data_IF_016995914317
#
_entry.id   IF_016995914317
#
_cell.length_a   1.000
_cell.length_b   1.000
_cell.length_c   1.000
_cell.angle_alpha   90.00
_cell.angle_beta   90.00
_cell.angle_gamma   90.00
#
_symmetry.space_group_name_H-M   'P 1'
#
loop_
_entity.id
_entity.type
_entity.pdbx_description
1 polymer ?
#
# COMPACT_ATOMS: atom_id res chain seq x y z
N UNK A 1 -20.91 -19.83 14.24
CA UNK A 1 -20.35 -19.15 13.86
C UNK A 1 -20.98 -17.40 13.89
N UNK A 2 -21.22 -16.30 15.05
CA UNK A 2 -22.15 -15.18 15.13
C UNK A 2 -22.29 -14.99 13.14
N UNK A 3 -23.38 -14.96 13.08
CA UNK A 3 -23.89 -14.29 11.82
C UNK A 3 -23.37 -12.95 11.70
N UNK A 4 -22.26 -12.37 11.38
CA UNK A 4 -22.17 -10.92 11.34
C UNK A 4 -22.82 -10.25 9.85
N UNK A 5 -24.16 -9.74 10.63
CA UNK A 5 -24.59 -9.17 9.48
C UNK A 5 -24.29 -7.90 8.98
N UNK A 6 -23.16 -7.63 9.24
CA UNK A 6 -22.73 -6.16 8.78
C UNK A 6 -21.39 -6.35 8.29
N UNK A 7 -20.56 -7.44 7.51
CA UNK A 7 -19.59 -8.39 7.25
C UNK A 7 -19.62 -7.69 5.76
N UNK A 8 -18.91 -7.34 4.85
CA UNK A 8 -18.99 -7.19 3.44
C UNK A 8 -18.01 -8.37 2.64
N UNK A 9 -18.59 -9.48 2.59
CA UNK A 9 -17.77 -10.46 2.13
C UNK A 9 -17.38 -10.42 0.53
N UNK A 10 -18.24 -9.76 -0.38
CA UNK A 10 -17.03 -9.36 -1.57
C UNK A 10 -15.92 -8.34 -1.56
N UNK A 11 -16.04 -7.84 -0.17
CA UNK A 11 -14.83 -6.82 0.00
C UNK A 11 -13.53 -7.97 0.40
N UNK A 12 -14.20 -8.30 1.18
CA UNK A 12 -12.62 -9.57 1.98
C UNK A 12 -12.10 -10.61 0.86
N UNK A 13 -13.48 -10.79 -0.13
CA UNK A 13 -12.78 -11.81 -1.42
C UNK A 13 -11.93 -10.57 -2.63
N UNK A 14 -12.23 -9.65 -2.89
CA UNK A 14 -11.45 -8.91 -3.45
C UNK A 14 -10.23 -8.62 -2.92
N UNK A 15 -10.03 -8.03 -1.45
CA UNK A 15 -8.77 -8.57 -1.03
C UNK A 15 -8.12 -9.63 -1.20
N UNK A 16 -8.95 -10.50 -0.63
CA UNK A 16 -7.99 -12.11 -0.94
C UNK A 16 -7.72 -12.09 -2.46
N UNK A 17 -8.14 -11.38 -3.43
CA UNK A 17 -8.30 -11.77 -5.10
C UNK A 17 -7.32 -10.57 -5.25
N UNK A 18 -6.64 -9.93 -5.08
CA UNK A 18 -6.10 -8.49 -5.16
C UNK A 18 -4.76 -8.87 -4.53
N UNK A 19 -4.53 -9.73 -2.93
CA UNK A 19 -3.62 -9.84 -2.73
C UNK A 19 -2.93 -11.34 -3.39
N UNK A 20 -3.71 -12.38 -4.24
CA UNK A 20 -3.00 -13.44 -4.72
C UNK A 20 -2.29 -13.05 -5.92
N UNK A 21 -3.16 -12.09 -6.68
CA UNK A 21 -2.57 -11.51 -7.90
C UNK A 21 -1.67 -10.17 -8.08
N UNK A 22 -1.44 -9.68 -6.96
CA UNK A 22 -0.07 -9.42 -6.73
C UNK A 22 0.88 -10.74 -6.12
N UNK A 23 0.94 -11.11 -5.49
CA UNK A 23 1.75 -12.45 -5.59
C UNK A 23 2.67 -13.13 -6.94
N UNK A 24 1.48 -13.45 -7.46
CA UNK A 24 1.83 -14.41 -8.77
C UNK A 24 2.27 -13.19 -9.96
N UNK A 25 1.96 -11.96 -9.81
CA UNK A 25 2.24 -10.80 -10.45
C UNK A 25 3.67 -10.38 -10.57
N UNK A 26 4.59 -10.02 -9.07
CA UNK A 26 5.51 -9.81 -8.47
C UNK A 26 6.88 -11.77 -8.78
N UNK A 27 6.02 -12.70 -8.78
CA UNK A 27 6.50 -14.00 -9.04
C UNK A 27 7.20 -14.48 -10.58
N UNK A 28 6.34 -13.65 -10.79
CA UNK A 28 6.13 -14.12 -12.84
C UNK A 28 6.90 -12.85 -13.59
N UNK A 29 6.59 -12.16 -12.91
CA UNK A 29 7.51 -10.72 -13.74
C UNK A 29 9.09 -10.50 -13.01
N UNK A 30 9.41 -11.50 -11.86
CA UNK A 30 10.69 -11.51 -11.33
C UNK A 30 11.40 -12.19 -11.93
N UNK A 31 10.75 -13.42 -12.02
CA UNK A 31 11.33 -14.65 -12.59
C UNK A 31 11.40 -14.97 -14.06
N UNK A 32 10.27 -14.78 -14.78
CA UNK A 32 10.78 -14.90 -16.15
C UNK A 32 11.23 -14.09 -17.22
N UNK A 33 11.93 -15.22 -17.89
CA UNK A 33 12.90 -14.60 -18.80
C UNK A 33 12.27 -13.61 -20.06
N UNK A 34 13.21 -13.11 -20.12
CA UNK A 34 12.69 -11.51 -20.77
C UNK A 34 12.68 -12.13 -22.43
N UNK A 35 13.17 -13.76 -22.88
CA UNK A 35 12.40 -14.44 -24.16
C UNK A 35 11.15 -14.39 -24.28
N UNK A 36 10.37 -14.11 -22.77
CA UNK A 36 9.04 -14.56 -22.86
C UNK A 36 8.24 -13.39 -22.99
N UNK A 37 8.36 -12.16 -22.73
CA UNK A 37 8.04 -11.27 -22.06
C UNK A 37 7.23 -10.43 -23.81
N UNK A 38 7.13 -10.84 -24.66
CA UNK A 38 6.38 -10.32 -25.84
C UNK A 38 4.74 -10.20 -25.49
N UNK A 39 4.80 -8.85 -26.40
CA UNK A 39 3.29 -8.71 -25.93
C UNK A 39 2.41 -9.17 -27.42
N UNK A 40 3.49 -9.41 -28.48
CA UNK A 40 2.67 -10.11 -29.36
C UNK A 40 1.88 -11.59 -28.97
N UNK A 41 2.68 -11.66 -27.58
CA UNK A 41 1.82 -13.16 -27.03
C UNK A 41 0.58 -12.89 -26.30
N UNK A 42 -0.61 -13.23 -26.60
CA UNK A 42 -2.22 -13.47 -26.40
C UNK A 42 -1.72 -13.58 -25.03
N UNK A 43 -1.30 -14.75 -24.48
CA UNK A 43 -1.19 -15.12 -23.00
C UNK A 43 -0.17 -14.16 -22.30
N UNK A 44 0.39 -13.68 -22.44
CA UNK A 44 1.50 -12.90 -21.78
C UNK A 44 0.59 -11.46 -21.79
N UNK A 45 -0.05 -10.95 -22.68
CA UNK A 45 -0.51 -9.51 -22.91
C UNK A 45 -1.79 -9.66 -21.89
N UNK A 46 -2.13 -10.78 -22.57
CA UNK A 46 -3.50 -10.93 -20.96
C UNK A 46 -3.27 -10.88 -19.49
N UNK A 47 -2.01 -11.87 -19.53
CA UNK A 47 -1.50 -11.72 -18.21
C UNK A 47 -1.36 -10.14 -17.48
N UNK A 48 -0.30 -9.67 -18.17
CA UNK A 48 -0.20 -8.09 -18.04
C UNK A 48 -0.42 -7.01 -18.14
N UNK A 49 -1.69 -7.41 -18.94
CA UNK A 49 -3.36 -6.10 -18.25
C UNK A 49 -3.81 -6.52 -16.99
N UNK A 50 -3.91 -7.93 -16.63
CA UNK A 50 -4.28 -8.35 -15.22
C UNK A 50 -3.28 -7.68 -14.22
N UNK A 51 -2.32 -8.13 -14.18
CA UNK A 51 -1.39 -7.93 -13.50
C UNK A 51 -1.34 -6.05 -12.74
N UNK A 52 -1.51 -5.62 -14.43
CA UNK A 52 -1.65 -3.90 -14.33
C UNK A 52 -2.79 -3.35 -13.63
N UNK A 53 -4.23 -4.22 -13.57
CA UNK A 53 -4.73 -4.07 -12.58
C UNK A 53 -5.34 -3.83 -11.22
N UNK A 54 -4.40 -4.93 -10.74
CA UNK A 54 -3.87 -5.11 -9.18
C UNK A 54 -3.98 -4.22 -8.14
N UNK A 55 -2.95 -3.32 -8.83
CA UNK A 55 -2.86 -2.13 -7.72
C UNK A 55 -3.78 -1.16 -7.87
N UNK A 56 -4.38 -0.77 -8.40
CA UNK A 56 -5.62 -0.03 -8.95
C UNK A 56 -6.88 -0.88 -7.74
N UNK A 57 -6.91 -1.89 -7.99
CA UNK A 57 -7.91 -2.61 -7.32
C UNK A 57 -7.44 -2.28 -5.68
N UNK A 58 -6.18 -2.81 -5.36
CA UNK A 58 -5.73 -2.68 -3.69
C UNK A 58 -5.93 -1.21 -3.24
N UNK A 59 -5.48 -0.77 -3.79
CA UNK A 59 -5.74 0.74 -3.35
C UNK A 59 -7.56 1.21 -3.18
N UNK A 60 -8.20 1.49 -4.37
CA UNK A 60 -9.82 1.77 -4.26
C UNK A 60 -10.39 0.65 -3.10
N UNK A 61 -9.93 -0.71 -2.91
CA UNK A 61 -10.47 -1.78 -1.81
C UNK A 61 -9.85 -0.99 -0.38
N UNK A 62 -9.04 -0.97 -0.50
CA UNK A 62 -8.19 -0.54 0.83
C UNK A 62 -8.28 1.12 0.98
N UNK A 63 -9.36 1.94 0.20
CA UNK A 63 -9.71 3.68 0.76
C UNK A 63 -11.32 2.92 1.21
N UNK A 64 -11.65 2.07 0.38
CA UNK A 64 -13.31 1.50 0.34
C UNK A 64 -13.57 0.73 2.12
N UNK A 65 -12.84 0.33 2.64
CA UNK A 65 -12.87 -0.84 3.77
C UNK A 65 -12.12 0.20 4.48
N UNK A 66 -11.64 1.24 4.61
CA UNK A 66 -11.11 1.86 5.76
C UNK A 66 -12.14 3.27 6.48
N UNK A 67 -12.52 3.39 5.02
CA UNK A 67 -13.55 4.72 4.90
C UNK A 67 -15.05 4.44 5.27
N UNK A 68 -15.56 3.05 5.19
CA UNK A 68 -16.40 2.05 5.35
C UNK A 68 -16.85 2.15 6.93
N UNK A 69 -15.74 1.53 7.73
CA UNK A 69 -15.01 1.54 8.94
C UNK A 69 -15.18 2.73 10.14
N UNK A 70 -14.31 3.78 9.09
CA UNK A 70 -14.32 4.71 9.67
C UNK A 70 -15.38 5.67 10.07
N UNK A 71 -16.82 5.37 9.09
CA UNK A 71 -17.72 6.56 8.96
C UNK A 71 -18.76 5.93 9.99
N UNK A 72 -18.50 4.69 9.96
CA UNK A 72 -19.45 3.45 11.44
C UNK A 72 -19.21 4.21 13.42
N UNK A 73 -20.38 4.26 13.26
CA UNK A 73 -20.68 4.04 14.37
C UNK A 73 -21.13 5.74 14.91
N UNK A 74 -21.16 6.24 16.21
CA UNK A 74 -22.20 7.57 16.36
C UNK A 74 -21.27 8.57 16.33
N UNK A 75 -20.18 8.49 16.64
CA UNK A 75 -19.19 9.36 17.22
C UNK A 75 -18.55 9.97 16.38
N UNK A 76 -17.99 10.93 15.95
CA UNK A 76 -17.76 12.02 14.54
C UNK A 76 -16.36 12.83 14.86
N UNK A 77 -15.56 13.08 14.33
CA UNK A 77 -14.44 14.15 13.94
C UNK A 77 -13.53 13.51 14.85
N UNK A 78 -12.52 14.36 15.77
CA UNK A 78 -11.63 13.74 16.66
C UNK A 78 -11.50 12.66 17.84
N UNK A 79 -13.30 12.99 18.22
CA UNK A 79 -13.98 11.83 19.35
C UNK A 79 -14.21 10.02 18.65
N UNK A 80 -13.95 10.28 17.31
CA UNK A 80 -14.26 9.06 16.78
C UNK A 80 -12.83 7.89 16.75
N UNK A 81 -13.24 7.28 17.14
CA UNK A 81 -12.06 5.59 17.83
C UNK A 81 -11.68 5.21 16.85
N UNK A 82 -11.91 5.06 15.69
CA UNK A 82 -11.36 5.01 14.49
C UNK A 82 -9.97 5.80 13.79
N UNK A 83 -10.43 6.93 14.09
CA UNK A 83 -9.45 7.96 13.57
C UNK A 83 -8.03 7.64 13.98
N UNK A 84 -8.00 7.85 16.11
CA UNK A 84 -6.92 7.29 16.48
C UNK A 84 -6.15 5.67 15.81
N UNK A 85 -7.20 4.58 15.71
CA UNK A 85 -6.46 3.45 14.94
C UNK A 85 -6.10 3.21 13.82
N UNK A 86 -6.40 4.49 12.88
CA UNK A 86 -6.07 4.59 11.91
C UNK A 86 -4.97 5.25 11.76
N UNK A 87 -4.93 6.21 12.34
CA UNK A 87 -3.51 6.62 12.34
C UNK A 87 -2.46 6.53 12.42
N UNK A 88 -2.88 5.21 13.67
CA UNK A 88 -1.77 4.71 14.58
C UNK A 88 -1.50 3.11 13.17
N UNK A 89 -2.72 2.66 12.36
CA UNK A 89 -2.49 1.68 11.25
C UNK A 89 -1.69 2.56 10.07
N UNK A 90 -1.78 3.56 9.86
CA UNK A 90 -1.07 4.31 8.72
C UNK A 90 0.37 4.38 9.00
N UNK A 91 0.82 5.35 9.86
CA UNK A 91 2.05 5.25 10.61
C UNK A 91 2.64 3.48 10.85
N UNK A 92 1.89 2.96 10.75
CA UNK A 92 2.72 1.12 11.71
C UNK A 92 3.01 0.64 10.27
N UNK A 93 1.97 1.41 8.79
CA UNK A 93 2.41 1.06 7.21
C UNK A 93 3.45 1.52 6.79
N UNK A 94 3.91 2.65 7.41
CA UNK A 94 4.84 3.40 6.55
C UNK A 94 6.10 2.97 7.08
N UNK A 95 6.12 1.94 9.03
CA UNK A 95 7.23 1.64 9.34
C UNK A 95 7.52 0.54 9.00
N UNK A 96 6.42 -0.51 8.80
CA UNK A 96 6.56 -1.40 7.86
C UNK A 96 7.59 -1.93 6.49
N UNK A 97 6.63 -0.71 5.86
CA UNK A 97 6.93 -0.41 4.47
C UNK A 97 8.67 -0.72 4.28
N UNK A 98 9.16 0.80 5.55
CA UNK A 98 10.55 0.75 5.77
C UNK A 98 11.87 -0.31 6.48
N UNK A 99 10.70 -1.28 7.05
CA UNK A 99 11.34 -2.17 7.58
C UNK A 99 12.02 -3.24 6.63
N UNK A 100 10.90 -3.68 5.49
CA UNK A 100 11.12 -4.22 4.77
C UNK A 100 11.97 -4.19 3.77
N UNK A 101 12.08 -2.63 3.35
CA UNK A 101 13.39 -2.35 2.51
C UNK A 101 14.73 -2.36 3.05
N UNK A 102 14.71 -2.81 4.63
CA UNK A 102 16.07 -2.99 5.63
C UNK A 102 16.74 -4.16 5.28
N UNK A 103 17.70 -4.16 5.25
CA UNK A 103 18.81 -5.20 5.40
C UNK A 103 19.56 -5.14 6.60
N UNK A 104 19.12 -5.98 7.60
CA UNK A 104 19.58 -6.27 8.53
C UNK A 104 21.25 -6.35 9.13
N UNK A 105 21.18 -7.45 8.37
CA UNK A 105 23.06 -7.39 8.41
C UNK A 105 23.95 -6.46 7.68
N UNK A 106 23.21 -5.78 6.90
CA UNK A 106 24.12 -4.78 6.26
C UNK A 106 23.97 -3.67 7.22
N UNK A 107 23.06 -3.79 7.97
CA UNK A 107 23.05 -2.16 9.29
C UNK A 107 23.83 -2.70 10.77
N UNK A 108 24.23 -3.89 10.38
CA UNK A 108 24.63 -4.58 12.18
C UNK A 108 26.58 -4.04 11.59
N UNK A 109 26.59 -3.63 9.84
CA UNK A 109 27.91 -3.43 9.07
C UNK A 109 27.33 -1.82 9.57
N UNK A 110 26.90 -1.39 9.18
CA UNK A 110 26.77 0.00 9.42
C UNK A 110 26.70 0.28 7.79
N UNK A 111 26.13 -0.10 7.18
CA UNK A 111 25.78 0.22 5.87
C UNK A 111 24.25 0.44 5.22
N UNK A 112 23.84 1.56 5.04
CA UNK A 112 22.31 1.67 4.91
C UNK A 112 22.55 1.24 2.92
N UNK A 113 21.61 0.36 2.05
CA UNK A 113 21.70 0.56 0.98
C UNK A 113 20.32 0.90 0.25
N UNK A 114 20.43 1.63 -1.31
CA UNK A 114 19.81 2.66 -1.46
C UNK A 114 18.75 2.49 -1.66
N UNK A 115 18.16 0.68 -1.62
CA UNK A 115 17.31 -0.26 -1.43
C UNK A 115 16.18 0.56 -0.31
N UNK A 116 16.67 1.75 0.49
CA UNK A 116 16.12 1.61 1.56
C UNK A 116 15.54 2.45 1.33
N UNK A 117 15.67 3.99 0.64
CA UNK A 117 14.73 4.65 0.56
C UNK A 117 13.60 4.69 -0.34
N UNK A 118 13.76 3.27 -0.95
CA UNK A 118 12.43 3.36 -2.28
C UNK A 118 11.38 2.80 -1.51
N UNK A 119 9.85 3.68 -2.06
CA UNK A 119 8.94 4.00 -1.67
C UNK A 119 7.94 2.56 -2.79
N UNK A 120 7.35 1.61 -1.57
CA UNK A 120 6.32 0.66 -2.23
C UNK A 120 4.92 1.11 -1.92
N UNK A 121 3.90 0.27 -2.15
CA UNK A 121 2.55 0.46 -1.89
C UNK A 121 2.32 0.18 -0.38
N UNK A 122 2.95 -0.27 0.74
CA UNK A 122 2.58 -0.29 1.72
C UNK A 122 2.96 1.58 2.62
N UNK A 123 3.73 2.08 2.10
CA UNK A 123 4.30 3.54 2.28
C UNK A 123 2.90 4.53 1.71
N UNK A 124 2.68 4.18 0.57
CA UNK A 124 1.18 4.73 -0.51
C UNK A 124 0.05 4.32 0.65
N UNK A 125 0.03 3.20 0.74
CA UNK A 125 -1.24 3.01 1.51
C UNK A 125 -1.51 3.25 3.09
N UNK A 126 -0.63 3.14 3.75
CA UNK A 126 0.18 3.94 4.88
C UNK A 126 -0.23 5.72 4.69
N UNK A 127 0.48 6.37 4.16
CA UNK A 127 -0.13 8.04 3.76
C UNK A 127 -1.50 7.62 3.00
N UNK A 128 -2.12 7.00 2.03
CA UNK A 128 -3.40 7.26 1.87
C UNK A 128 -4.34 7.04 2.86
N UNK A 129 -4.19 6.14 4.28
CA UNK A 129 -4.93 6.28 5.24
C UNK A 129 -5.19 7.58 5.96
N UNK A 130 -3.89 8.13 6.33
CA UNK A 130 -3.41 9.07 6.87
C UNK A 130 -4.15 10.42 6.08
N UNK A 131 -4.62 10.45 4.84
CA UNK A 131 -4.81 11.63 4.06
C UNK A 131 -6.24 11.78 4.01
N UNK A 132 -6.82 10.34 3.93
CA UNK A 132 -8.77 10.03 4.09
C UNK A 132 -9.07 10.62 5.66
N UNK A 133 -8.15 10.44 6.59
CA UNK A 133 -8.26 10.71 7.75
C UNK A 133 -8.15 11.98 8.01
N UNK A 134 -7.33 12.82 7.28
CA UNK A 134 -7.55 14.32 7.35
C UNK A 134 -7.94 14.97 6.10
N UNK A 135 -8.19 14.43 5.08
CA UNK A 135 -10.30 14.58 4.82
C UNK A 135 -11.18 14.55 5.07
N UNK A 136 -11.61 13.58 6.23
CA UNK A 136 -12.57 12.93 7.46
C UNK A 136 -12.72 14.26 8.29
N UNK A 137 -11.96 14.21 9.18
CA UNK A 137 -11.45 15.36 10.42
C UNK A 137 -11.87 16.55 9.66
N UNK A 138 -11.20 17.41 8.38
CA UNK A 138 -11.29 18.10 8.41
C UNK A 138 -12.91 18.50 7.46
N UNK A 139 -13.54 17.57 7.10
CA UNK A 139 -15.23 17.48 6.26
C UNK A 139 -15.94 17.66 7.85
N UNK A 140 -15.29 16.92 8.99
CA UNK A 140 -16.50 16.33 9.89
C UNK A 140 -17.41 17.26 10.86
N UNK A 141 -16.48 18.90 10.50
CA UNK A 141 -17.91 20.17 11.20
C UNK A 141 -18.37 20.81 9.92
N UNK A 142 -18.32 20.10 8.88
CA UNK A 142 -18.75 20.43 7.91
C UNK A 142 -20.36 20.00 6.93
N UNK A 143 -20.82 20.11 6.07
CA UNK A 143 -22.35 19.45 5.54
C UNK A 143 -21.68 18.06 4.85
N UNK A 144 -23.09 17.09 5.15
CA UNK A 144 -22.55 15.66 4.98
C UNK A 144 -22.24 15.80 3.63
N UNK A 145 -22.39 16.25 2.46
CA UNK A 145 -22.00 16.27 1.30
C UNK A 145 -20.50 16.39 1.13
N UNK A 146 -19.85 17.27 1.94
CA UNK A 146 -18.18 17.65 1.88
C UNK A 146 -17.47 16.65 2.14
N UNK A 147 -17.42 15.93 2.27
CA UNK A 147 -16.68 14.45 2.31
C UNK A 147 -17.10 13.72 1.06
N UNK A 148 -17.87 13.37 0.84
CA UNK A 148 -17.69 12.63 -0.78
C UNK A 148 -17.25 13.96 -1.85
N UNK A 149 -17.43 14.74 -1.67
CA UNK A 149 -17.11 15.91 -2.82
C UNK A 149 -15.69 16.15 -2.76
N UNK A 150 -15.04 16.02 -1.45
CA UNK A 150 -13.59 16.20 -1.58
C UNK A 150 -12.88 14.75 -2.12
N UNK A 151 -13.54 13.64 -1.51
CA UNK A 151 -12.96 12.49 -2.50
C UNK A 151 -13.12 12.70 -3.50
N UNK A 152 -14.25 12.46 -3.80
CA UNK A 152 -14.18 12.91 -5.35
C UNK A 152 -13.42 13.68 -6.20
N UNK A 153 -13.01 15.03 -5.60
CA UNK A 153 -12.75 15.95 -6.40
C UNK A 153 -10.97 15.71 -6.52
N UNK A 154 -10.69 15.05 -5.16
CA UNK A 154 -9.26 14.67 -5.06
C UNK A 154 -8.51 13.42 -6.32
N UNK A 155 -9.82 12.63 -6.18
CA UNK A 155 -9.67 11.66 -7.43
C UNK A 155 -9.64 12.40 -8.89
N UNK A 156 -10.57 12.60 -9.14
CA UNK A 156 -10.41 13.82 -10.15
C UNK A 156 -9.31 14.53 -10.35
N UNK A 157 -8.80 15.32 -10.00
CA UNK A 157 -7.83 15.87 -10.04
C UNK A 157 -6.47 15.51 -9.97
N UNK A 158 -6.07 14.57 -8.88
CA UNK A 158 -4.88 13.73 -9.12
C UNK A 158 -4.94 12.77 -10.45
N UNK A 159 -6.42 12.22 -11.25
CA UNK A 159 -5.92 11.54 -12.97
C UNK A 159 -5.85 12.68 -13.51
N UNK A 160 -6.49 13.81 -13.69
CA UNK A 160 -6.39 14.94 -14.55
C UNK A 160 -5.02 15.30 -14.75
N UNK A 161 -4.34 15.43 -13.76
CA UNK A 161 -2.90 16.44 -12.98
C UNK A 161 -1.73 15.12 -13.74
N UNK A 162 -1.59 14.10 -13.96
CA UNK A 162 -0.92 12.92 -14.09
C UNK A 162 0.18 13.19 -14.93
N UNK A 163 -0.31 14.36 -16.04
CA UNK A 163 0.86 14.20 -16.81
C UNK A 163 1.47 15.79 -16.56
N UNK A 164 1.61 16.43 -15.99
CA UNK A 164 2.31 16.82 -14.92
C UNK A 164 3.28 16.71 -14.17
N UNK A 165 2.52 16.10 -12.84
CA UNK A 165 3.08 15.29 -11.60
C UNK A 165 4.63 14.26 -12.30
N UNK A 166 3.74 13.77 -12.94
CA UNK A 166 4.56 12.49 -13.68
C UNK A 166 6.03 12.76 -14.48
N UNK A 167 6.31 14.34 -14.37
CA UNK A 167 7.76 14.71 -15.25
C UNK A 167 8.56 15.22 -14.12
N UNK A 168 7.70 15.40 -12.90
CA UNK A 168 8.83 16.22 -12.22
C UNK A 168 9.72 14.95 -11.48
N UNK A 169 11.15 16.04 -11.26
CA UNK A 169 11.95 14.80 -10.38
C UNK A 169 12.50 15.18 -9.67
N UNK A 170 11.85 16.33 -9.32
CA UNK A 170 12.06 16.89 -7.82
C UNK A 170 13.18 16.93 -7.22
N UNK A 171 14.28 17.03 -8.05
CA UNK A 171 15.50 17.57 -7.50
C UNK A 171 16.14 18.23 -6.18
N UNK A 172 15.20 18.82 -5.91
CA UNK A 172 15.22 20.17 -4.50
C UNK A 172 15.00 19.44 -3.33
N UNK A 173 14.50 17.63 -3.57
CA UNK A 173 13.88 17.30 -2.03
C UNK A 173 15.71 16.35 -1.70
N UNK A 174 15.76 15.63 -0.43
CA UNK A 174 15.83 14.58 -0.77
C UNK A 174 15.58 13.43 -0.73
N UNK A 175 16.44 12.37 -1.41
CA UNK A 175 16.17 11.27 -2.04
C UNK A 175 15.33 10.27 -1.47
N UNK A 176 14.95 10.16 0.27
CA UNK A 176 13.98 9.42 0.57
C UNK A 176 12.49 10.49 0.78
N UNK A 177 12.19 11.69 0.41
CA UNK A 177 11.22 12.28 0.41
C UNK A 177 11.23 12.52 -0.85
N UNK A 178 11.74 12.70 -2.43
CA UNK A 178 11.52 12.73 -3.78
C UNK A 178 11.20 11.49 -4.05
N UNK A 179 11.17 10.17 -3.38
CA UNK A 179 11.16 9.02 -3.96
C UNK A 179 9.30 8.62 -3.32
N UNK A 180 9.04 9.72 -2.94
CA UNK A 180 7.11 9.51 -3.01
C UNK A 180 6.89 10.23 -3.79
N UNK A 181 6.81 11.08 -4.79
CA UNK A 181 6.74 12.15 -5.58
C UNK A 181 7.18 11.56 -6.92
N UNK A 182 8.63 11.05 -7.55
CA UNK A 182 9.01 10.71 -8.32
C UNK A 182 9.67 8.97 -8.40
N UNK A 183 9.54 8.49 -9.70
CA UNK A 183 10.22 7.11 -9.63
C UNK A 183 11.83 7.23 -10.90
N UNK A 184 12.39 8.20 -10.83
CA UNK A 184 13.50 9.10 -11.34
C UNK A 184 14.31 8.14 -10.41
N UNK A 185 14.30 8.04 -8.93
CA UNK A 185 15.33 7.36 -8.11
C UNK A 185 15.37 5.96 -8.13
N UNK A 186 14.53 4.92 -9.00
CA UNK A 186 13.99 3.77 -9.10
C UNK A 186 12.42 3.43 -8.11
N UNK A 187 12.07 4.14 -7.29
CA UNK A 187 10.88 3.46 -6.85
C UNK A 187 9.53 3.24 -7.70
N UNK A 188 8.94 2.44 -7.44
CA UNK A 188 7.80 1.88 -8.17
C UNK A 188 6.51 2.67 -8.00
N UNK A 189 6.30 2.80 -6.77
CA UNK A 189 5.32 3.16 -6.63
C UNK A 189 5.64 5.32 -5.90
N UNK A 190 4.74 5.88 -6.10
CA UNK A 190 4.75 7.36 -5.58
C UNK A 190 3.30 7.34 -4.93
N UNK A 191 2.97 8.81 -4.00
CA UNK A 191 1.80 8.81 -3.60
C UNK A 191 0.37 9.08 -4.59
N UNK A 192 1.35 9.96 -5.87
CA UNK A 192 0.32 10.31 -6.84
C UNK A 192 0.75 9.15 -8.25
N UNK A 193 0.08 8.68 -8.84
CA UNK A 193 -1.68 8.81 -8.50
C UNK A 193 -2.78 7.51 -7.52
N UNK A 194 -1.85 6.82 -6.83
CA UNK A 194 -2.20 6.04 -5.96
C UNK A 194 -3.40 6.53 -5.01
N UNK A 195 -2.85 7.46 -4.61
CA UNK A 195 -3.64 8.18 -3.23
C UNK A 195 -5.37 8.25 -3.92
N UNK A 196 -5.34 8.44 -5.53
CA UNK A 196 -6.60 9.04 -6.26
C UNK A 196 -7.45 7.79 -6.19
N UNK A 197 -6.64 6.63 -6.15
CA UNK A 197 -7.39 4.98 -6.41
C UNK A 197 -8.50 4.98 -4.85
N UNK A 198 -7.30 5.66 -3.85
CA UNK A 198 -7.59 5.14 -2.87
C UNK A 198 -8.59 6.00 -1.60
N UNK A 199 -8.82 7.24 -2.61
CA UNK A 199 -9.88 8.43 -2.46
C UNK A 199 -11.29 8.02 -2.82
N UNK A 200 -11.16 7.34 -4.18
CA UNK A 200 -12.20 6.95 -4.88
C UNK A 200 -13.02 5.92 -4.27
N UNK A 201 -12.34 4.73 -3.71
CA UNK A 201 -12.49 3.99 -3.07
C UNK A 201 -13.28 4.45 -1.88
N UNK A 202 -12.87 5.61 -0.97
CA UNK A 202 -13.39 5.72 0.18
C UNK A 202 -14.51 6.59 -0.28
N UNK A 203 -15.14 7.43 -1.47
CA UNK A 203 -15.91 7.99 -2.06
C UNK A 203 -17.33 6.63 -1.98
N UNK A 204 -16.74 6.07 -3.13
CA UNK A 204 -17.72 5.03 -3.04
C UNK A 204 -18.41 3.87 -2.29
N UNK A 205 -17.68 3.87 -0.41
CA UNK A 205 -17.54 3.50 0.48
C UNK A 205 -18.97 3.93 1.18
N UNK A 206 -18.70 5.74 0.54
CA UNK A 206 -19.91 6.66 1.59
C UNK A 206 -21.01 6.28 0.66
N UNK A 207 -21.25 6.39 -0.27
CA UNK A 207 -22.10 5.92 -1.01
C UNK A 207 -23.08 4.47 -1.02
N UNK A 208 -22.02 3.58 -0.77
CA UNK A 208 -22.46 1.98 -0.47
C UNK A 208 -22.76 2.55 0.97
N UNK A 209 -22.52 3.16 1.85
CA UNK A 209 -22.48 3.17 3.26
C UNK A 209 -23.92 4.03 3.53
N UNK A 210 -24.20 5.06 2.40
CA UNK A 210 -25.78 6.34 2.74
C UNK A 210 -26.74 5.07 2.53
N UNK A 211 -27.05 3.97 1.22
CA UNK A 211 -27.83 3.34 0.88
C UNK A 211 -27.65 1.76 1.18
N UNK A 212 -26.96 1.66 2.64
CA UNK A 212 -27.15 0.25 2.44
C UNK A 212 -28.42 -0.27 3.50
N UNK A 213 -29.24 0.38 3.61
CA UNK A 213 -30.71 -0.32 4.41
C UNK A 213 -31.64 -0.09 2.88
N UNK A 214 -31.03 0.24 1.74
CA UNK A 214 -32.06 0.30 0.39
C UNK A 214 -32.38 -1.09 0.00
N UNK A 215 -33.20 -1.71 -0.31
CA UNK A 215 -33.91 -3.00 -0.86
C UNK A 215 -33.13 -3.12 -1.66
N UNK A 216 -32.71 -2.37 -2.59
CA UNK A 216 -32.03 -2.60 -4.24
C UNK A 216 -30.76 -2.22 -4.11
N UNK A 217 -30.19 -2.13 -3.23
CA UNK A 217 -28.76 -1.59 -2.89
C UNK A 217 -27.91 -2.43 -4.07
N UNK A 218 -27.80 -3.58 -3.66
CA UNK A 218 -26.96 -4.71 -4.39
C UNK A 218 -27.46 -4.39 -6.43
N UNK A 219 -28.39 -4.91 -6.79
CA UNK A 219 -28.81 -4.88 -7.81
C UNK A 219 -28.68 -2.99 -8.47
N UNK A 220 -28.55 -2.07 -8.00
CA UNK A 220 -28.24 -0.95 -8.26
C UNK A 220 -26.58 -0.62 -8.12
N UNK A 221 -26.50 -0.86 -7.43
CA UNK A 221 -24.76 -0.64 -7.17
C UNK A 221 -23.96 -2.12 -8.57
N UNK A 222 -24.50 -3.17 -8.45
CA UNK A 222 -23.83 -3.79 -9.64
C UNK A 222 -23.71 -3.40 -10.99
N UNK A 223 -25.42 -2.70 -11.19
CA UNK A 223 -25.62 -2.01 -12.54
C UNK A 223 -24.38 -0.52 -12.83
N UNK A 224 -24.87 0.23 -11.98
CA UNK A 224 -23.84 0.78 -11.95
C UNK A 224 -22.35 0.63 -11.98
N UNK A 225 -21.35 -0.10 -11.54
CA UNK A 225 -20.96 -0.37 -11.46
C UNK A 225 -19.75 -0.58 -12.86
N UNK A 226 -20.85 -1.81 -13.52
CA UNK A 226 -21.23 -2.20 -14.83
C UNK A 226 -20.72 -1.38 -15.76
N UNK A 227 -22.25 -0.35 -15.69
CA UNK A 227 -22.23 0.33 -16.54
C UNK A 227 -20.83 1.86 -16.27
N UNK A 228 -21.11 2.21 -15.50
CA UNK A 228 -19.55 3.09 -14.99
C UNK A 228 -18.37 2.69 -15.54
N UNK A 229 -18.40 1.37 -14.76
CA UNK A 229 -16.72 0.70 -15.37
C UNK A 229 -16.31 0.72 -16.83
N UNK A 230 -17.05 -0.08 -17.65
CA UNK A 230 -17.34 -0.28 -19.09
C UNK A 230 -16.64 1.29 -19.63
N UNK A 231 -17.73 2.09 -19.34
CA UNK A 231 -17.78 3.21 -19.72
C UNK A 231 -16.74 3.79 -19.35
N UNK A 232 -16.21 3.92 -18.66
CA UNK A 232 -14.82 4.20 -18.45
C UNK A 232 -13.69 3.77 -19.42
N UNK A 233 -13.54 2.37 -19.41
CA UNK A 233 -12.66 1.76 -19.97
C UNK A 233 -12.96 2.14 -21.78
N UNK A 234 -14.41 1.94 -22.00
CA UNK A 234 -14.33 2.41 -24.01
C UNK A 234 -13.91 3.95 -23.70
N UNK A 235 -14.60 4.76 -23.06
CA UNK A 235 -15.23 6.17 -23.92
C UNK A 235 -14.19 7.24 -22.77
N UNK A 236 -13.61 6.93 -21.71
CA UNK A 236 -12.67 7.89 -21.13
C UNK A 236 -11.57 8.44 -22.41
N UNK A 237 -11.31 7.76 -23.21
CA UNK A 237 -10.41 8.19 -24.10
C UNK A 237 -11.32 9.06 -25.45
N UNK A 238 -11.70 8.28 -26.17
CA UNK A 238 -12.45 9.60 -26.54
C UNK A 238 -13.45 10.86 -26.15
N UNK A 239 -13.87 10.61 -24.76
CA UNK A 239 -14.36 11.67 -24.59
C UNK A 239 -13.21 13.02 -23.21
N UNK A 240 -11.94 12.34 -23.51
CA UNK A 240 -10.67 13.13 -23.27
C UNK A 240 -10.02 14.18 -24.40
N UNK A 241 -9.69 13.20 -25.42
CA UNK A 241 -9.70 13.65 -26.69
C UNK A 241 -10.62 15.02 -27.31
N UNK A 242 -12.15 14.42 -27.07
CA UNK A 242 -12.85 15.46 -27.59
C UNK A 242 -12.85 16.97 -26.85
N UNK A 243 -12.69 16.86 -25.40
CA UNK A 243 -11.99 18.01 -24.23
C UNK A 243 -10.88 18.39 -25.20
N UNK A 244 -10.12 18.03 -25.63
CA UNK A 244 -8.75 18.15 -25.84
C UNK A 244 -9.01 19.29 -26.98
N UNK A 245 -9.82 18.36 -28.14
CA UNK A 245 -9.74 19.47 -29.40
C UNK A 245 -10.92 20.44 -29.03
N UNK A 246 -11.67 20.44 -28.41
CA UNK A 246 -12.84 21.31 -27.66
C UNK A 246 -12.31 22.62 -26.94
N UNK A 247 -11.49 22.47 -25.95
CA UNK A 247 -10.71 23.68 -25.19
C UNK A 247 -9.24 23.86 -25.66
N UNK A 248 -8.61 23.13 -26.62
CA UNK A 248 -7.16 23.65 -26.85
C UNK A 248 -5.87 23.53 -25.95
N UNK A 249 -6.27 23.09 -24.62
CA UNK A 249 -5.36 22.93 -23.81
C UNK A 249 -4.40 21.37 -23.92
N UNK A 250 -3.32 21.49 -23.91
CA UNK A 250 -2.34 20.54 -23.97
C UNK A 250 -2.60 19.37 -22.81
N UNK A 251 -2.97 19.91 -21.91
CA UNK A 251 -3.50 19.15 -20.70
C UNK A 251 -4.31 18.25 -21.07
N UNK A 252 -5.18 18.03 -21.87
CA UNK A 252 -6.07 17.39 -22.02
C UNK A 252 -5.54 15.82 -23.50
N UNK A 253 -4.73 16.46 -24.29
CA UNK A 253 -3.71 16.29 -25.35
C UNK A 253 -2.62 15.01 -24.54
N UNK A 254 -1.75 15.67 -23.50
CA UNK A 254 -1.42 14.65 -23.51
C UNK A 254 -2.33 13.67 -22.23
N UNK A 255 -2.88 13.85 -21.82
CA UNK A 255 -4.08 12.70 -20.92
C UNK A 255 -4.63 11.64 -21.78
N UNK A 256 -5.23 12.03 -22.90
CA UNK A 256 -5.38 11.68 -23.85
C UNK A 256 -4.72 10.37 -24.41
N UNK A 257 -3.28 10.83 -24.28
CA UNK A 257 -2.16 9.98 -25.03
C UNK A 257 -1.75 8.88 -23.45
N UNK A 258 -1.86 9.08 -22.57
CA UNK A 258 -1.95 8.41 -21.71
C UNK A 258 -2.93 8.12 -20.42
N UNK A 259 -4.15 7.97 -20.70
CA UNK A 259 -5.48 8.01 -20.33
C UNK A 259 -5.79 6.55 -19.37
N UNK A 260 -4.06 5.84 -18.60
CA UNK A 260 -4.49 4.01 -17.99
C UNK A 260 -5.34 4.37 -16.96
N UNK A 261 -5.19 5.65 -16.29
CA UNK A 261 -6.00 5.64 -15.05
C UNK A 261 -7.38 5.81 -14.70
N UNK A 262 -7.67 6.49 -15.51
CA UNK A 262 -9.50 6.09 -15.93
C UNK A 262 -9.63 4.83 -16.82
N UNK A 263 -9.01 4.11 -17.05
CA UNK A 263 -9.40 2.78 -17.93
C UNK A 263 -9.55 1.66 -16.85
N UNK A 264 -8.07 2.03 -15.99
CA UNK A 264 -8.05 1.11 -14.62
C UNK A 264 -9.19 1.28 -14.07
N UNK A 265 -9.25 2.60 -13.18
CA UNK A 265 -10.15 2.77 -12.82
C UNK A 265 -11.58 2.22 -13.23
N UNK A 266 -11.88 2.16 -14.22
CA UNK A 266 -12.98 1.26 -15.28
C UNK A 266 -12.89 0.12 -14.90
N UNK A 267 -11.71 -0.68 -14.80
CA UNK A 267 -11.85 -1.99 -15.08
C UNK A 267 -11.84 -2.20 -13.20
N UNK A 268 -11.53 -1.28 -12.04
CA UNK A 268 -11.84 -1.60 -10.43
C UNK A 268 -13.19 -1.82 -10.92
N UNK A 269 -13.77 -0.88 -10.63
CA UNK A 269 -15.45 -0.75 -11.17
C UNK A 269 -16.19 -2.19 -11.26
N UNK A 270 -15.60 -2.60 -13.04
CA UNK A 270 -16.27 -3.81 -13.40
C UNK A 270 -15.77 -5.40 -12.62
N UNK A 271 -14.48 -4.92 -11.79
CA UNK A 271 -14.26 -6.52 -10.39
C UNK A 271 -14.89 -5.83 -9.21
N UNK A 272 -15.29 -4.42 -9.27
CA UNK A 272 -16.52 -4.04 -8.14
C UNK A 272 -17.96 -5.05 -8.31
N UNK A 273 -18.44 -4.89 -9.49
CA UNK A 273 -19.57 -5.56 -10.21
C UNK A 273 -19.44 -6.85 -9.86
N UNK A 274 -18.05 -7.65 -10.80
CA UNK A 274 -18.09 -9.18 -10.67
C UNK A 274 -18.39 -9.57 -9.18
N UNK A 275 -17.46 -9.10 -8.50
CA UNK A 275 -17.19 -9.62 -6.73
C UNK A 275 -18.66 -9.50 -6.26
N UNK A 276 -19.29 -8.63 -6.36
CA UNK A 276 -20.87 -7.66 -5.48
C UNK A 276 -21.91 -9.00 -6.28
N UNK A 277 -21.43 -9.27 -7.87
CA UNK A 277 -22.49 -10.45 -8.39
C UNK A 277 -22.35 -11.85 -7.79
N UNK A 278 -21.00 -12.08 -7.53
CA UNK A 278 -20.57 -13.55 -6.83
C UNK A 278 -20.79 -13.54 -5.42
N UNK A 279 -21.31 -12.11 -4.71
CA UNK A 279 -20.71 -12.60 -2.89
C UNK A 279 -21.43 -13.49 -2.62
N UNK A 280 -22.69 -14.07 -2.85
CA UNK A 280 -23.56 -15.14 -2.43
C UNK A 280 -22.20 -16.45 -1.94
N UNK A 281 -21.47 -16.62 -2.86
CA UNK A 281 -20.49 -17.75 -3.22
C UNK A 281 -19.27 -17.24 -2.19
N UNK A 282 -18.98 -16.24 -2.16
CA UNK A 282 -17.70 -15.86 -1.16
C UNK A 282 -17.65 -15.66 0.27
N UNK A 283 -18.90 -16.77 0.58
CA UNK A 283 -18.56 -17.05 2.09
C UNK A 283 -17.75 -18.08 2.74
N UNK A 284 -16.79 -18.54 2.02
CA UNK A 284 -15.91 -19.74 2.33
C UNK A 284 -14.81 -18.94 3.29
N UNK A 285 -14.71 -19.94 4.33
CA UNK A 285 -13.77 -18.94 5.37
C UNK A 285 -12.06 -19.16 5.05
N UNK A 286 -11.94 -19.96 4.08
CA UNK A 286 -10.26 -19.73 3.76
C UNK A 286 -9.80 -18.60 3.08
N UNK A 287 -11.40 -18.11 2.25
CA UNK A 287 -10.66 -16.84 1.45
C UNK A 287 -10.87 -15.89 2.29
N UNK A 288 -12.11 -15.93 3.57
CA UNK A 288 -12.02 -14.55 4.38
C UNK A 288 -10.95 -14.43 5.25
N UNK A 289 -10.36 -16.01 5.50
CA UNK A 289 -8.72 -15.73 6.69
C UNK A 289 -7.95 -14.88 5.73
N UNK A 290 -7.86 -15.46 4.41
CA UNK A 290 -6.48 -14.52 3.55
C UNK A 290 -6.68 -13.16 2.95
N UNK A 291 -7.83 -13.12 2.82
CA UNK A 291 -8.66 -11.62 2.75
C UNK A 291 -8.52 -10.74 3.92
N UNK A 292 -8.31 -11.48 5.05
CA UNK A 292 -8.03 -10.08 6.62
C UNK A 292 -6.64 -10.27 6.84
N UNK A 293 -5.79 -11.47 5.88
CA UNK A 293 -4.64 -11.41 6.67
C UNK A 293 -3.79 -10.59 5.36
N UNK A 294 -4.33 -10.20 4.48
CA UNK A 294 -2.95 -9.57 3.63
C UNK A 294 -2.04 -8.74 4.03
N UNK A 295 -1.33 -8.06 4.86
CA UNK A 295 -0.35 -7.37 5.25
C UNK A 295 0.63 -8.51 5.61
N UNK A 296 -0.03 -9.97 6.15
CA UNK A 296 1.01 -11.00 7.02
C UNK A 296 1.26 -11.64 5.83
N UNK A 297 0.73 -11.93 4.51
CA UNK A 297 0.88 -12.46 3.41
C UNK A 297 1.82 -11.96 2.70
N UNK A 298 1.71 -10.68 2.79
CA UNK A 298 2.60 -9.27 1.75
C UNK A 298 4.24 -9.11 2.84
N UNK A 299 3.85 -9.46 3.97
CA UNK A 299 5.60 -9.51 4.53
C UNK A 299 6.15 -10.94 4.00
N UNK A 300 5.12 -11.75 4.12
CA UNK A 300 5.87 -13.06 3.63
C UNK A 300 6.13 -13.14 2.65
N UNK A 301 5.28 -12.66 1.95
CA UNK A 301 5.95 -12.80 0.09
C UNK A 301 7.31 -12.10 -0.31
N UNK A 302 7.58 -10.59 0.09
CA UNK A 302 8.66 -9.84 0.55
C UNK A 302 10.24 -10.57 1.11
N UNK A 303 9.96 -11.10 1.99
CA UNK A 303 10.95 -12.23 2.89
C UNK A 303 10.69 -13.29 1.86
N UNK A 304 10.16 -13.93 1.32
CA UNK A 304 10.33 -15.43 0.02
C UNK A 304 11.38 -14.96 -1.26
N UNK A 305 10.06 -13.91 -1.74
CA UNK A 305 11.06 -13.34 -3.05
C UNK A 305 12.39 -12.53 -3.03
N UNK A 306 12.26 -11.76 -2.16
CA UNK A 306 12.60 -10.44 -2.62
C UNK A 306 14.05 -10.60 -1.89
N UNK A 307 13.77 -11.70 -0.21
CA UNK A 307 14.76 -11.92 0.50
C UNK A 307 15.08 -10.50 1.71
N UNK A 308 13.89 -10.02 2.00
CA UNK A 308 13.81 -8.87 2.92
C UNK A 308 14.51 -9.29 3.66
N UNK A 309 15.27 -8.57 4.72
CA UNK A 309 15.93 -8.21 6.08
C UNK A 309 17.14 -9.43 5.86
N UNK A 310 17.42 -10.45 5.05
CA UNK A 310 18.30 -11.79 5.02
C UNK A 310 19.04 -11.40 3.56
N UNK A 311 18.31 -10.53 2.70
CA UNK A 311 19.34 -10.78 1.53
C UNK A 311 19.27 -11.97 0.67
N UNK A 312 18.80 -13.12 1.31
CA UNK A 312 18.28 -14.48 0.69
C UNK A 312 16.91 -14.78 0.17
N UNK A 313 16.65 -13.92 -1.25
CA UNK A 313 15.50 -14.92 -2.10
C UNK A 313 15.13 -15.37 -2.82
N UNK A 314 14.46 -15.59 -3.98
CA UNK A 314 14.48 -16.34 -4.45
C UNK A 314 14.68 -15.35 -5.85
N UNK A 315 14.34 -14.15 -6.11
CA UNK A 315 14.76 -12.64 -7.30
C UNK A 315 16.33 -13.18 -6.69
N UNK A 316 17.30 -12.85 -6.23
CA UNK A 316 18.51 -13.02 -6.00
C UNK A 316 19.20 -14.09 -6.99
N UNK A 317 18.89 -15.56 -6.82
CA UNK A 317 19.36 -16.16 -7.85
C UNK A 317 18.91 -16.69 -9.29
N UNK A 318 17.66 -16.53 -9.42
CA UNK A 318 16.90 -16.50 -10.59
C UNK A 318 15.90 -15.37 -11.40
N UNK A 319 16.39 -14.06 -11.11
CA UNK A 319 15.90 -13.30 -11.96
C UNK A 319 15.77 -13.41 -13.36
N UNK A 320 14.75 -13.24 -13.69
CA UNK A 320 14.34 -13.14 -14.98
C UNK A 320 15.58 -14.54 -16.01
N UNK A 321 15.40 -15.62 -15.26
CA UNK A 321 16.30 -16.69 -15.75
C UNK A 321 14.94 -17.78 -15.67
N UNK A 322 13.88 -17.85 -15.82
CA UNK A 322 13.17 -19.11 -15.42
C UNK A 322 12.30 -19.08 -17.01
N UNK A 323 11.34 -20.24 -17.68
CA UNK A 323 10.89 -20.13 -18.35
C UNK A 323 9.48 -20.95 -18.02
N UNK A 324 8.21 -20.07 -18.57
CA UNK A 324 6.75 -20.47 -18.51
C UNK A 324 6.35 -21.77 -17.76
N UNK A 325 7.13 -22.40 -18.60
CA UNK A 325 6.85 -23.86 -17.74
C UNK A 325 6.78 -24.47 -16.21
N UNK A 326 8.01 -23.18 -15.83
CA UNK A 326 8.54 -23.34 -14.71
C UNK A 326 7.92 -22.17 -13.56
N UNK A 327 8.30 -21.28 -14.28
CA UNK A 327 7.39 -20.05 -13.51
C UNK A 327 5.78 -19.89 -13.20
N UNK A 328 4.77 -20.26 -14.10
CA UNK A 328 3.44 -20.72 -13.80
C UNK A 328 3.44 -21.49 -12.64
N UNK A 329 4.05 -22.89 -12.56
CA UNK A 329 3.48 -23.92 -11.76
C UNK A 329 4.18 -23.08 -10.17
N UNK A 330 5.68 -22.88 -10.34
CA UNK A 330 6.35 -21.67 -9.26
C UNK A 330 5.66 -20.61 -8.73
N UNK A 331 4.99 -20.23 -9.39
CA UNK A 331 3.73 -19.48 -8.91
C UNK A 331 3.09 -19.73 -8.08
N UNK A 332 2.17 -20.96 -8.35
CA UNK A 332 1.08 -21.15 -7.27
C UNK A 332 1.42 -21.83 -6.41
N UNK A 333 2.72 -22.62 -6.30
CA UNK A 333 3.47 -23.40 -4.80
C UNK A 333 4.18 -21.58 -4.48
N UNK A 334 4.37 -21.12 -4.73
CA UNK A 334 4.78 -19.31 -4.04
C UNK A 334 3.84 -18.83 -3.44
N UNK A 335 2.60 -18.79 -3.88
CA UNK A 335 1.88 -18.21 -3.70
C UNK A 335 1.01 -19.03 -2.57
N UNK A 336 0.99 -20.44 -2.20
CA UNK A 336 0.34 -20.98 -1.40
C UNK A 336 1.37 -21.06 -0.08
N UNK A 337 2.88 -21.09 -0.59
CA UNK A 337 3.74 -20.94 0.77
C UNK A 337 3.54 -19.46 1.55
N UNK A 338 2.89 -18.46 1.03
CA UNK A 338 3.08 -17.13 1.19
C UNK A 338 1.98 -17.64 2.34
N UNK A 339 0.95 -17.56 1.58
CA UNK A 339 -0.55 -17.59 2.22
C UNK A 339 -0.48 -18.45 3.40
N UNK A 340 0.16 -19.80 3.48
CA UNK A 340 0.19 -21.24 4.43
C UNK A 340 1.42 -20.38 5.48
N UNK A 341 2.84 -19.70 5.42
CA UNK A 341 3.28 -18.79 6.41
C UNK A 341 2.89 -17.86 7.19
N UNK A 342 1.71 -17.06 6.23
CA UNK A 342 1.44 -15.89 6.76
C UNK A 342 -0.08 -16.07 7.81
N UNK A 343 -0.74 -17.38 7.09
CA UNK A 343 -1.94 -17.42 7.94
C UNK A 343 -1.18 -18.50 8.94
N UNK A 344 0.02 -19.09 9.56
CA UNK A 344 0.22 -20.00 10.59
C UNK A 344 1.17 -18.61 11.60
N UNK A 345 1.39 -17.51 11.14
CA UNK A 345 1.65 -16.57 11.39
C UNK A 345 0.92 -15.98 12.60
N UNK A 346 -0.79 -15.66 11.49
CA UNK A 346 -1.85 -15.12 12.37
C UNK A 346 -2.27 -16.33 13.23
N UNK A 347 -2.17 -17.09 13.42
CA UNK A 347 -3.01 -18.42 14.31
C UNK A 347 -2.18 -17.81 15.49
N UNK A 348 -0.67 -18.13 15.44
CA UNK A 348 0.17 -17.58 16.27
C UNK A 348 0.61 -16.29 17.16
N UNK A 349 0.06 -15.50 16.54
CA UNK A 349 0.37 -13.82 16.47
C UNK A 349 0.48 -13.48 17.96
N UNK A 350 -0.82 -13.99 18.83
CA UNK A 350 -0.18 -13.63 19.87
C UNK A 350 1.00 -13.72 21.03
N UNK A 351 1.00 -15.66 20.45
CA UNK A 351 2.02 -15.81 21.28
C UNK A 351 3.16 -15.22 21.17
N UNK A 352 3.55 -15.49 19.71
CA UNK A 352 4.68 -14.63 19.04
C UNK A 352 5.10 -13.53 19.32
N UNK A 353 4.38 -12.33 19.48
CA UNK A 353 4.47 -11.18 20.27
C UNK A 353 4.51 -10.91 21.64
N UNK A 354 4.32 -11.61 23.07
CA UNK A 354 4.19 -11.83 23.74
C UNK A 354 5.59 -12.79 24.08
N UNK A 355 5.58 -13.26 23.70
CA UNK A 355 7.62 -13.99 23.55
C UNK A 355 8.59 -12.81 22.99
N UNK A 356 7.86 -12.35 22.12
CA UNK A 356 9.09 -10.80 21.94
C UNK A 356 9.52 -10.01 22.39
N UNK A 357 7.90 -9.53 23.26
CA UNK A 357 8.15 -8.59 24.41
C UNK A 357 8.99 -8.96 25.61
N UNK A 358 8.59 -10.26 26.06
CA UNK A 358 9.51 -11.07 27.16
C UNK A 358 11.44 -10.41 26.63
N UNK A 359 11.45 -11.37 25.23
CA UNK A 359 12.60 -10.92 25.44
C UNK A 359 13.27 -9.53 25.21
N UNK A 360 12.50 -8.68 24.17
CA UNK A 360 12.85 -7.40 24.31
C UNK A 360 13.07 -6.44 26.17
N UNK A 361 12.08 -7.01 26.61
CA UNK A 361 11.82 -6.42 27.90
C UNK A 361 13.04 -7.17 28.99
N UNK A 362 13.73 -7.83 28.86
CA UNK A 362 14.95 -8.80 29.10
C UNK A 362 16.22 -8.71 28.61
N UNK A 363 16.20 -8.24 27.07
CA UNK A 363 17.25 -7.44 27.06
C UNK A 363 17.32 -6.16 27.50
N UNK A 364 16.44 -5.19 27.42
CA UNK A 364 16.39 -4.31 28.12
C UNK A 364 16.81 -3.96 29.35
N UNK A 365 16.07 -4.83 30.37
CA UNK A 365 16.57 -5.17 31.38
C UNK A 365 18.11 -6.03 31.93
N UNK A 366 18.87 -6.35 30.88
CA UNK A 366 20.35 -6.97 30.98
C UNK A 366 21.16 -5.85 30.43
N UNK A 367 20.71 -5.15 29.55
CA UNK A 367 21.16 -3.92 28.88
C UNK A 367 21.04 -2.37 29.46
N UNK A 368 20.55 -2.37 30.81
CA UNK A 368 19.99 -0.76 31.81
C UNK A 368 21.87 -0.84 32.71
N UNK A 369 22.17 -1.77 33.40
CA UNK A 369 23.73 -1.87 34.08
C UNK A 369 24.59 -1.24 32.89
N UNK A 370 24.55 -1.68 31.77
CA UNK A 370 25.57 -1.24 31.04
C UNK A 370 25.11 0.38 30.18
N UNK A 371 24.34 0.43 30.48
CA UNK A 371 24.33 2.10 29.70
C UNK A 371 24.51 2.70 30.79
N UNK A 372 23.94 2.24 31.90
CA UNK A 372 24.18 3.39 33.09
C UNK A 372 25.74 3.13 33.34
N UNK A 373 26.24 2.38 33.19
CA UNK A 373 27.51 2.13 33.27
C UNK A 373 28.63 3.14 32.15
N UNK A 374 28.25 2.81 31.15
CA UNK A 374 28.51 3.55 30.05
C UNK A 374 28.26 5.29 30.26
N UNK A 375 27.63 5.77 30.23
CA UNK A 375 26.77 6.77 30.90
C UNK A 375 27.79 7.17 32.25
N UNK A 376 28.41 7.02 32.88
CA UNK A 376 28.90 6.96 34.43
C UNK A 376 30.31 7.58 33.66
N UNK A 377 30.66 6.29 32.56
CA UNK A 377 32.04 6.76 31.77
C UNK A 377 32.47 7.76 31.14
N UNK A 378 31.69 8.63 30.50
CA UNK A 378 31.58 9.38 29.57
C UNK A 378 31.96 10.42 30.53
N UNK A 379 30.44 10.43 31.24
CA UNK A 379 30.28 11.41 32.38
C UNK A 379 31.71 12.07 32.98
N UNK A 380 32.32 10.76 33.64
CA UNK A 380 33.72 11.09 34.18
C UNK A 380 34.92 10.79 33.27
N UNK A 381 34.54 11.08 32.11
CA UNK A 381 35.51 11.16 30.88
C UNK A 381 35.76 12.29 29.94
N UNK A 382 34.46 13.12 30.17
CA UNK A 382 33.81 15.14 29.75
C UNK A 382 34.98 15.48 31.08
N UNK A 383 34.27 15.17 32.42
CA UNK A 383 34.90 15.76 33.47
C UNK A 383 36.55 15.80 33.47
N UNK A 384 37.43 14.89 33.18
CA UNK A 384 38.72 14.49 33.16
C UNK A 384 39.24 15.41 32.13
N UNK A 385 38.98 15.27 31.18
CA UNK A 385 38.88 16.34 29.87
C UNK A 385 38.57 17.48 30.38
N UNK A 386 37.66 18.24 30.28
CA UNK A 386 37.14 19.63 31.36
C UNK A 386 38.50 20.22 31.98
N UNK A 387 38.96 18.90 33.31
CA UNK A 387 40.04 19.51 34.14
C UNK A 387 41.16 19.45 33.28
N UNK A 388 41.57 18.63 32.42
CA UNK A 388 42.62 18.81 31.48
C UNK A 388 42.99 19.75 31.05
N UNK A 389 41.88 20.35 30.14
CA UNK A 389 41.61 21.56 29.65
C UNK A 389 41.60 23.13 30.25
N UNK A 390 41.31 22.81 31.14
CA UNK A 390 41.01 24.24 32.46
C UNK A 390 42.26 24.05 32.38
N UNK A 391 43.21 22.72 32.73
CA UNK A 391 44.40 23.08 33.60
C UNK A 391 45.61 23.67 32.18
N UNK A 392 45.75 23.14 30.86
CA UNK A 392 46.15 23.39 29.68
C UNK A 392 45.94 25.17 29.63
N UNK A 393 44.71 25.48 29.80
CA UNK A 393 44.55 26.92 29.72
C UNK A 393 44.75 27.96 30.38
N UNK A 394 45.30 26.67 31.53
CA UNK A 394 45.51 28.13 33.46
C UNK A 394 46.86 27.75 33.13
N UNK A 395 48.20 26.87 32.94
CA UNK A 395 49.00 26.68 32.72
C UNK A 395 49.66 28.21 31.62
N UNK A 396 48.97 28.30 30.07
CA UNK A 396 49.02 29.00 29.43
C UNK A 396 48.93 30.64 29.83
N UNK A 397 48.70 31.20 31.24
CA UNK A 397 48.92 32.52 31.50
C UNK A 397 50.22 32.61 32.53
N UNK A 398 51.13 32.80 32.24
CA UNK A 398 52.19 33.69 32.88
C UNK A 398 53.23 34.44 32.20
#
# INVERSE_FOLDING_TARGET
>A
MKNNKYRLYFVDAMRAWAILMMLQGHFVDGLLDNAYRDNSNLAFSIWQYFRGITAPVFFTVSGFIFTYLLVRGDQQGMENPRVKKGIKRGLQLLFIGYLLRTNIFGLLKGEIYSSFYLVDVLHCIGLSILGIIGIYIFSSTKKKFVLPLILFATTIILFVLEPQYKIMDHIYLPEMLANYFTKANGSVFTIFPWFGYATFGAFLSLIFTRFKDYKHLYPVAITTAFIAGLSLVFYSSPFVNYLGQTTGLQLFADLYKNNYLFIRLGNVLVVFGVFMTLRRFMMNSTVLKIGSSTLSIYISHFVILYGSLTGLGFYAFLHHSLSPYIVVPGALIFMVACVYTALKYEDNKVVIKTKAGEWLQQLSTNAEPWIAFSFRLIKDTLFRVRVTVIKLFRLAKN
#
